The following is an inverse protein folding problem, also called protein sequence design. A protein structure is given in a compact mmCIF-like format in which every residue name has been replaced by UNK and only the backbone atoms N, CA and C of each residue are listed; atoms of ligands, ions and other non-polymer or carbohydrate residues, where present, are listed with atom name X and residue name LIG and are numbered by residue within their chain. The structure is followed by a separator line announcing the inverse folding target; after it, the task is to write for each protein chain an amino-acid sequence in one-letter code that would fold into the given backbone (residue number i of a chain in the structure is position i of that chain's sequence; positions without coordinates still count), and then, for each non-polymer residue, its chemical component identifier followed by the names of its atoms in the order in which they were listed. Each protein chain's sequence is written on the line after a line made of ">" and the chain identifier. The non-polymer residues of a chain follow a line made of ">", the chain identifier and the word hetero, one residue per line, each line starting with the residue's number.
data_IF_762331388145
#
_entry.id   IF_762331388145
#
_cell.length_a   1.000
_cell.length_b   1.000
_cell.length_c   1.000
_cell.angle_alpha   90.00
_cell.angle_beta   90.00
_cell.angle_gamma   90.00
#
_symmetry.space_group_name_H-M   'P 1'
#
loop_
_entity.id
_entity.type
_entity.pdbx_description
1 polymer ?
#
# COMPACT_ATOMS: atom_id res chain seq x y z
N UNK A 1 -36.58 -10.76 -0.21
CA UNK A 1 -35.60 -9.65 -0.96
C UNK A 1 -36.55 -8.72 -0.28
N UNK A 2 -37.66 -8.15 -0.03
CA UNK A 2 -38.00 -6.87 1.41
C UNK A 2 -37.55 -6.94 2.17
N UNK A 3 -37.42 -8.00 3.08
CA UNK A 3 -37.26 -7.92 4.63
C UNK A 3 -35.42 -7.28 4.60
N UNK A 4 -34.83 -8.16 3.74
CA UNK A 4 -33.31 -7.72 3.85
C UNK A 4 -33.19 -6.21 3.23
N UNK A 5 -34.44 -5.62 2.26
CA UNK A 5 -33.62 -4.33 2.18
C UNK A 5 -34.27 -3.38 3.34
N UNK A 6 -35.78 -3.66 4.00
CA UNK A 6 -35.93 -3.05 4.74
C UNK A 6 -35.00 -2.74 6.06
N UNK A 7 -34.08 -4.00 6.86
CA UNK A 7 -33.02 -3.77 7.39
C UNK A 7 -32.10 -3.37 7.15
N UNK A 8 -31.88 -2.95 5.90
CA UNK A 8 -30.53 -2.19 5.68
C UNK A 8 -31.03 -0.76 5.71
N UNK A 9 -32.26 -0.15 5.15
CA UNK A 9 -32.85 1.13 5.36
C UNK A 9 -32.95 1.93 6.57
N UNK A 10 -33.63 0.47 7.40
CA UNK A 10 -33.73 0.78 8.75
C UNK A 10 -32.49 0.75 9.53
N UNK A 11 -31.09 0.38 9.19
CA UNK A 11 -30.17 0.50 9.92
C UNK A 11 -29.53 1.75 9.47
N UNK A 12 -29.51 2.18 8.05
CA UNK A 12 -28.95 3.44 7.93
C UNK A 12 -29.37 4.26 8.31
N UNK A 13 -30.91 4.40 8.74
CA UNK A 13 -31.95 5.58 9.40
C UNK A 13 -31.00 5.77 10.63
N UNK A 14 -31.20 4.98 11.66
CA UNK A 14 -30.83 4.50 13.25
C UNK A 14 -29.16 5.17 13.15
N UNK A 15 -28.60 4.90 12.45
CA UNK A 15 -26.91 5.26 12.39
C UNK A 15 -26.80 6.80 12.34
N UNK A 16 -27.81 7.43 11.14
CA UNK A 16 -28.15 9.10 11.18
C UNK A 16 -28.56 9.60 12.09
N UNK A 17 -29.79 8.90 13.10
CA UNK A 17 -30.11 9.10 13.92
C UNK A 17 -29.26 9.46 15.46
N UNK A 18 -27.86 8.52 15.80
CA UNK A 18 -27.09 8.29 16.92
C UNK A 18 -26.43 9.18 16.30
N UNK A 19 -25.66 9.60 15.52
CA UNK A 19 -25.04 10.92 14.71
C UNK A 19 -25.36 11.85 15.09
N UNK A 20 -27.04 12.52 14.80
CA UNK A 20 -27.72 13.59 14.96
C UNK A 20 -27.66 13.90 16.58
N UNK A 21 -27.75 12.84 17.18
CA UNK A 21 -27.91 12.66 18.60
C UNK A 21 -26.32 13.39 19.12
N UNK A 22 -25.17 12.77 19.13
CA UNK A 22 -23.94 13.00 19.18
C UNK A 22 -23.87 14.08 18.86
N UNK A 23 -23.83 14.56 17.82
CA UNK A 23 -24.01 16.05 17.31
C UNK A 23 -24.60 17.45 18.28
N UNK A 24 -25.61 16.85 18.52
CA UNK A 24 -26.73 17.58 19.76
C UNK A 24 -26.09 17.49 21.04
N UNK A 25 -24.83 17.05 21.33
CA UNK A 25 -23.96 16.59 22.55
C UNK A 25 -24.54 15.52 23.77
N UNK A 26 -25.29 14.46 23.08
CA UNK A 26 -25.14 13.25 23.87
C UNK A 26 -23.70 12.53 23.91
N UNK A 27 -23.72 11.63 24.76
CA UNK A 27 -22.37 11.02 25.54
C UNK A 27 -22.22 9.76 24.28
N UNK A 28 -21.36 9.17 24.28
CA UNK A 28 -21.62 7.60 23.39
C UNK A 28 -22.02 6.47 24.55
N UNK A 29 -22.63 6.63 25.90
CA UNK A 29 -22.88 6.17 26.89
C UNK A 29 -24.35 6.16 26.69
N UNK A 30 -25.32 7.20 26.71
CA UNK A 30 -26.71 7.22 25.83
C UNK A 30 -27.12 7.05 25.08
N UNK A 31 -26.05 6.67 23.72
CA UNK A 31 -26.70 6.35 22.75
C UNK A 31 -26.46 4.74 22.54
N UNK A 32 -25.82 4.10 23.30
CA UNK A 32 -24.65 2.89 23.25
C UNK A 32 -26.32 1.68 23.49
N UNK A 33 -27.17 2.01 24.02
CA UNK A 33 -28.27 0.73 24.13
C UNK A 33 -29.33 0.91 22.64
N UNK A 34 -29.29 2.26 22.08
CA UNK A 34 -29.45 2.23 20.98
C UNK A 34 -29.40 1.30 19.87
N UNK A 35 -28.10 1.39 19.37
CA UNK A 35 -27.27 1.50 18.87
C UNK A 35 -26.88 -0.72 18.82
N UNK A 36 -26.87 -0.76 20.23
CA UNK A 36 -26.65 -2.44 20.54
C UNK A 36 -28.02 -3.05 20.15
N UNK A 37 -29.64 -2.38 20.59
CA UNK A 37 -30.51 -3.03 19.85
C UNK A 37 -31.01 -3.04 18.41
N UNK A 38 -30.19 -1.88 17.78
CA UNK A 38 -30.50 -2.07 16.18
C UNK A 38 -29.31 -3.08 15.70
N UNK A 39 -28.35 -3.45 16.12
CA UNK A 39 -27.20 -3.95 15.89
C UNK A 39 -26.91 -5.41 16.52
N UNK A 40 -27.81 -5.37 17.38
CA UNK A 40 -27.67 -6.98 17.58
C UNK A 40 -27.67 -8.20 16.77
N UNK A 41 -26.76 -9.31 17.04
CA UNK A 41 -26.20 -10.36 15.80
C UNK A 41 -25.87 -9.58 14.39
N UNK A 42 -25.67 -8.57 14.27
CA UNK A 42 -25.54 -8.12 12.47
C UNK A 42 -24.12 -8.26 12.72
N UNK A 43 -23.32 -8.56 11.31
CA UNK A 43 -21.90 -8.70 11.35
C UNK A 43 -21.03 -7.40 10.88
N UNK A 44 -19.87 -7.18 11.22
CA UNK A 44 -19.20 -5.81 10.90
C UNK A 44 -19.59 -5.12 9.57
N UNK A 45 -19.10 -5.97 9.04
CA UNK A 45 -19.27 -6.25 7.65
C UNK A 45 -20.97 -5.43 7.30
N UNK A 46 -22.10 -5.86 7.57
CA UNK A 46 -23.27 -5.23 7.33
C UNK A 46 -23.38 -3.90 7.83
N UNK A 47 -22.10 -3.16 9.26
CA UNK A 47 -22.55 -2.16 9.77
C UNK A 47 -21.16 -1.37 8.90
N UNK A 48 -20.22 -1.66 8.39
CA UNK A 48 -19.18 -1.26 7.16
C UNK A 48 -19.94 -0.90 6.41
N UNK A 49 -21.16 -1.45 5.61
CA UNK A 49 -21.78 -0.97 4.21
C UNK A 49 -22.81 -0.27 4.42
N UNK A 50 -23.26 0.04 5.88
CA UNK A 50 -24.46 1.14 5.94
C UNK A 50 -23.53 2.42 6.45
N UNK A 51 -21.86 2.27 7.15
CA UNK A 51 -21.76 3.41 6.92
C UNK A 51 -20.90 3.75 5.80
N UNK A 52 -20.55 3.05 4.90
CA UNK A 52 -19.95 2.93 3.46
C UNK A 52 -21.51 3.92 2.48
N UNK A 53 -22.73 3.10 3.07
CA UNK A 53 -24.40 4.02 2.43
C UNK A 53 -24.13 6.03 2.49
N UNK A 54 -23.82 5.85 4.02
CA UNK A 54 -23.82 7.15 4.22
C UNK A 54 -22.45 8.30 3.74
N UNK A 55 -21.47 7.59 3.53
CA UNK A 55 -20.23 8.19 2.85
C UNK A 55 -20.56 8.75 1.44
N UNK A 56 -21.33 7.67 0.61
CA UNK A 56 -21.79 7.73 -0.55
C UNK A 56 -22.69 9.22 -1.11
N UNK A 57 -23.88 9.29 0.20
CA UNK A 57 -24.73 10.30 0.18
C UNK A 57 -24.42 11.60 1.13
N UNK A 58 -23.03 11.56 1.05
CA UNK A 58 -22.43 13.27 1.46
C UNK A 58 -21.87 13.31 2.56
N UNK A 59 -21.94 12.27 3.29
CA UNK A 59 -21.73 12.76 4.90
C UNK A 59 -19.99 12.55 4.99
N UNK A 60 -19.65 13.99 5.87
CA UNK A 60 -18.13 13.71 6.29
C UNK A 60 -17.52 12.37 6.97
N UNK A 61 -16.17 11.91 6.53
CA UNK A 61 -15.85 10.73 7.28
C UNK A 61 -15.54 10.83 8.14
N UNK A 62 -15.91 12.37 9.06
CA UNK A 62 -14.74 12.79 10.07
C UNK A 62 -16.35 12.59 11.35
N UNK A 63 -17.52 12.72 10.56
CA UNK A 63 -18.84 12.41 11.23
C UNK A 63 -18.65 11.49 11.63
N UNK A 64 -18.51 10.21 10.93
CA UNK A 64 -18.36 8.44 11.15
C UNK A 64 -17.53 8.24 11.94
N UNK A 65 -16.53 8.97 11.99
CA UNK A 65 -15.36 9.00 13.20
C UNK A 65 -15.85 8.80 15.20
N UNK A 66 -17.12 9.59 14.95
CA UNK A 66 -17.45 9.48 16.52
C UNK A 66 -18.36 8.42 16.34
N UNK A 67 -19.07 7.81 15.64
CA UNK A 67 -19.47 6.50 15.39
C UNK A 67 -18.69 5.12 16.10
N UNK A 68 -17.20 5.42 16.03
CA UNK A 68 -15.85 3.99 15.75
C UNK A 68 -16.29 4.20 17.72
N UNK A 69 -16.22 5.23 18.23
CA UNK A 69 -16.16 4.60 19.81
C UNK A 69 -16.99 4.05 20.73
N UNK A 70 -18.28 4.44 19.79
CA UNK A 70 -19.78 3.40 20.19
C UNK A 70 -19.57 2.10 19.88
N UNK A 71 -19.13 1.71 18.35
CA UNK A 71 -18.90 0.31 17.84
C UNK A 71 -17.63 -0.08 19.16
N UNK A 72 -16.94 0.21 19.20
CA UNK A 72 -16.16 -0.50 20.31
C UNK A 72 -16.36 -0.40 21.57
N UNK A 73 -17.37 0.14 22.18
CA UNK A 73 -17.72 0.08 23.37
C UNK A 73 -19.05 -1.02 23.50
N UNK A 74 -19.74 -0.97 22.20
CA UNK A 74 -21.29 -2.25 22.76
C UNK A 74 -20.56 -2.98 22.16
N UNK A 75 -19.08 -3.44 21.11
CA UNK A 75 -19.04 -5.03 20.73
C UNK A 75 -18.50 -5.07 22.30
N UNK A 76 -17.64 -4.81 22.91
CA UNK A 76 -17.10 -4.92 23.87
C UNK A 76 -17.98 -6.20 25.08
N UNK A 77 -18.85 -6.07 24.53
CA UNK A 77 -20.26 -6.57 25.42
C UNK A 77 -20.86 -7.80 24.96
N UNK A 78 -21.00 -8.24 23.51
CA UNK A 78 -21.77 -8.84 22.53
C UNK A 78 -21.78 -9.71 21.69
N UNK A 79 -20.04 -10.19 21.85
CA UNK A 79 -19.70 -11.30 21.32
C UNK A 79 -19.84 -12.63 21.42
N UNK A 80 -20.74 -13.49 21.42
CA UNK A 80 -20.66 -14.79 21.70
C UNK A 80 -19.79 -15.22 20.45
N UNK A 81 -19.15 -16.17 20.72
CA UNK A 81 -17.75 -16.93 19.84
C UNK A 81 -18.42 -18.39 19.33
N UNK A 82 -18.69 -17.63 17.88
CA UNK A 82 -19.51 -19.21 17.10
C UNK A 82 -18.27 -20.44 16.55
N UNK A 83 -18.19 -20.89 17.20
CA UNK A 83 -16.78 -22.17 17.33
C UNK A 83 -16.76 -22.39 15.54
N UNK A 84 -15.63 -22.81 14.97
CA UNK A 84 -15.16 -23.61 13.51
C UNK A 84 -13.45 -24.12 13.78
N UNK A 85 -13.39 -24.98 13.73
CA UNK A 85 -11.77 -25.44 13.45
C UNK A 85 -10.40 -24.50 12.66
N UNK A 86 -9.47 -25.46 13.41
CA UNK A 86 -8.27 -24.74 13.25
C UNK A 86 -8.00 -23.72 12.19
N UNK A 87 -8.34 -22.47 11.65
CA UNK A 87 -8.54 -21.76 10.45
C UNK A 87 -7.06 -21.89 9.98
N UNK A 88 -7.07 -21.79 8.90
CA UNK A 88 -5.48 -21.22 8.23
C UNK A 88 -5.32 -19.78 8.64
N UNK A 89 -5.94 -18.95 9.42
CA UNK A 89 -5.92 -17.76 9.89
C UNK A 89 -4.94 -17.90 11.09
N UNK A 90 -5.31 -19.45 11.50
CA UNK A 90 -4.44 -19.16 13.08
C UNK A 90 -3.04 -20.07 12.68
N UNK A 91 -2.88 -19.98 11.38
CA UNK A 91 -1.41 -20.82 10.97
C UNK A 91 -0.19 -19.70 11.63
N UNK A 92 0.91 -20.15 12.56
CA UNK A 92 2.08 -18.56 12.65
C UNK A 92 2.55 -17.57 11.76
N UNK A 93 2.46 -18.43 10.38
CA UNK A 93 3.25 -17.60 9.45
C UNK A 93 2.02 -17.07 8.73
N UNK A 94 0.93 -17.46 8.90
CA UNK A 94 0.03 -16.58 7.99
C UNK A 94 -0.29 -15.30 8.39
N UNK A 95 -0.32 -14.13 7.52
CA UNK A 95 0.06 -12.78 8.13
C UNK A 95 -1.60 -12.47 8.66
N UNK A 96 -2.53 -13.08 9.37
CA UNK A 96 -3.72 -12.48 9.93
C UNK A 96 -3.06 -12.58 11.27
N UNK A 97 -2.61 -14.64 11.63
CA UNK A 97 -1.73 -14.38 12.61
C UNK A 97 -0.90 -13.95 13.11
N UNK A 98 -0.26 -13.34 11.97
CA UNK A 98 1.23 -12.10 12.11
C UNK A 98 0.81 -11.03 12.92
N UNK A 99 0.27 -10.77 12.20
CA UNK A 99 -0.91 -9.27 13.17
C UNK A 99 -1.22 -9.54 14.14
N UNK A 100 -2.16 -10.52 14.65
CA UNK A 100 -2.65 -11.02 15.77
C UNK A 100 -0.96 -11.01 17.13
N UNK A 101 0.19 -11.82 16.52
CA UNK A 101 1.15 -11.99 16.75
C UNK A 101 2.17 -10.47 17.32
N UNK A 102 1.87 -9.68 16.49
CA UNK A 102 2.31 -8.55 16.86
C UNK A 102 1.60 -7.24 17.63
N UNK A 103 0.07 -7.50 17.84
CA UNK A 103 -0.57 -6.67 18.61
C UNK A 103 -0.51 -7.68 20.27
N UNK A 104 -0.20 -8.68 20.33
CA UNK A 104 0.29 -9.35 21.44
C UNK A 104 1.63 -8.88 21.59
N UNK A 105 2.92 -8.62 21.13
CA UNK A 105 3.77 -8.36 21.32
C UNK A 105 3.80 -6.58 22.04
N UNK A 106 3.11 -5.76 21.14
CA UNK A 106 2.78 -4.59 21.39
C UNK A 106 1.85 -4.44 22.98
N UNK A 107 1.44 -5.64 23.23
CA UNK A 107 0.56 -5.25 24.70
C UNK A 107 1.42 -5.78 25.90
N UNK A 108 2.52 -6.60 25.36
CA UNK A 108 3.27 -7.38 26.29
C UNK A 108 4.67 -6.37 26.71
N UNK A 109 4.57 -5.62 25.75
CA UNK A 109 6.17 -4.22 26.15
C UNK A 109 5.52 -2.89 26.52
N UNK A 110 4.05 -2.86 26.08
CA UNK A 110 2.83 -1.88 27.32
C UNK A 110 2.68 -2.13 28.45
N UNK A 111 2.85 -3.55 28.78
CA UNK A 111 2.52 -3.72 30.75
C UNK A 111 4.29 -4.06 30.99
N UNK A 112 5.52 -4.42 30.42
CA UNK A 112 6.43 -4.16 30.51
C UNK A 112 6.96 -2.73 30.91
N UNK A 113 6.42 -1.18 30.50
CA UNK A 113 6.55 -0.06 30.45
C UNK A 113 5.59 0.08 31.60
N UNK A 114 4.84 -0.31 32.06
CA UNK A 114 3.59 0.14 33.21
C UNK A 114 5.03 0.02 34.59
N UNK A 115 5.67 -1.03 34.62
CA UNK A 115 6.09 -1.61 35.91
C UNK A 115 7.59 -1.14 35.44
N UNK A 116 8.19 -0.51 34.68
CA UNK A 116 9.63 -0.02 34.27
C UNK A 116 10.07 1.00 34.97
N UNK A 117 11.06 1.02 35.40
CA UNK A 117 12.04 2.06 35.70
C UNK A 117 12.08 3.07 35.13
N UNK A 118 12.28 4.70 35.92
CA UNK A 118 12.90 5.58 35.17
C UNK A 118 13.73 6.13 34.04
N UNK A 119 14.88 4.86 34.80
CA UNK A 119 15.99 4.71 33.57
C UNK A 119 15.70 4.03 32.58
N UNK A 120 14.90 3.03 32.34
CA UNK A 120 14.87 2.35 31.00
C UNK A 120 13.78 2.20 30.53
N UNK A 121 12.72 3.56 31.31
CA UNK A 121 11.35 3.53 30.34
C UNK A 121 11.26 4.35 29.02
N UNK A 122 12.38 5.26 28.64
CA UNK A 122 12.53 5.69 27.35
C UNK A 122 13.51 5.28 26.63
N UNK A 123 14.07 3.73 27.14
CA UNK A 123 14.18 3.44 25.54
C UNK A 123 13.30 2.22 25.41
N UNK A 124 12.36 1.56 26.09
CA UNK A 124 11.17 1.12 26.27
C UNK A 124 10.01 1.95 25.14
N UNK A 125 9.67 2.92 25.72
CA UNK A 125 8.95 4.00 25.07
C UNK A 125 9.52 4.04 23.36
N UNK A 126 10.52 3.83 23.18
CA UNK A 126 11.27 4.07 21.79
C UNK A 126 11.23 3.14 20.90
N UNK A 127 11.59 1.83 21.92
CA UNK A 127 11.05 0.35 21.12
C UNK A 127 10.01 0.07 20.75
N UNK A 128 8.60 0.37 21.49
CA UNK A 128 7.29 0.56 21.34
C UNK A 128 6.67 1.20 19.93
N UNK A 129 7.41 2.93 19.91
CA UNK A 129 6.90 3.83 19.10
C UNK A 129 7.96 2.64 17.52
N UNK A 130 9.03 2.57 17.82
CA UNK A 130 9.63 1.75 16.71
C UNK A 130 8.79 0.24 16.17
N UNK A 131 8.46 -0.60 16.93
CA UNK A 131 7.79 -1.29 16.62
C UNK A 131 6.39 -1.05 16.32
N UNK A 132 5.70 -0.17 16.63
CA UNK A 132 4.18 0.19 16.37
C UNK A 132 4.06 0.90 14.60
N UNK A 133 5.07 1.71 14.84
CA UNK A 133 5.60 2.36 13.71
C UNK A 133 5.79 0.99 12.51
N UNK A 134 6.16 0.26 12.24
CA UNK A 134 6.15 -1.13 11.44
C UNK A 134 4.92 -1.89 11.17
N UNK A 135 4.70 -1.71 12.44
CA UNK A 135 3.39 -2.83 12.43
C UNK A 135 2.05 -1.96 11.67
N UNK A 136 1.97 -0.46 11.87
CA UNK A 136 0.84 0.55 11.35
C UNK A 136 1.46 0.48 10.01
N UNK A 137 2.92 0.88 9.42
CA UNK A 137 3.10 0.54 8.03
C UNK A 137 2.28 -0.72 6.99
N UNK A 138 2.79 -1.34 7.61
CA UNK A 138 2.02 -3.14 7.38
C UNK A 138 0.98 -2.89 6.85
N UNK A 139 0.09 -2.61 7.91
CA UNK A 139 -1.39 -2.14 8.32
C UNK A 139 -1.97 -1.56 7.19
N UNK A 140 -1.19 -0.25 6.89
CA UNK A 140 -1.59 0.96 6.04
C UNK A 140 -1.76 0.78 4.33
N UNK A 141 -0.34 -0.15 4.06
CA UNK A 141 0.34 -0.37 3.30
C UNK A 141 0.06 -1.95 2.36
N UNK A 142 -0.41 -3.18 3.07
CA UNK A 142 -0.75 -4.21 2.73
C UNK A 142 -1.77 -4.88 2.81
N UNK A 143 -2.82 -4.20 3.56
CA UNK A 143 -4.01 -4.81 4.66
C UNK A 143 -5.05 -3.72 4.05
N UNK A 144 -5.21 -2.22 3.74
CA UNK A 144 -5.88 -1.57 3.31
C UNK A 144 -5.93 -1.31 2.27
N UNK A 145 -4.99 -1.40 1.18
CA UNK A 145 -5.09 -1.41 -0.49
C UNK A 145 -6.43 -2.77 -0.43
N UNK A 146 -6.36 -3.74 -0.20
CA UNK A 146 -6.78 -4.72 -0.41
C UNK A 146 -8.55 -4.29 -0.22
N UNK A 147 -8.48 -3.69 1.03
CA UNK A 147 -10.00 -3.75 1.25
C UNK A 147 -10.54 -2.45 0.61
N UNK A 148 -10.00 -1.25 0.18
CA UNK A 148 -10.02 -0.24 -1.03
C UNK A 148 -10.65 -1.08 -2.23
N UNK A 149 -9.59 -1.61 -2.42
CA UNK A 149 -10.18 -2.37 -3.67
C UNK A 149 -11.51 -3.45 -3.83
N UNK A 150 -11.98 -3.69 -2.98
CA UNK A 150 -13.33 -4.54 -2.55
C UNK A 150 -14.04 -3.33 -2.00
N UNK A 151 -14.20 -2.22 -2.15
CA UNK A 151 -15.29 -1.18 -2.54
C UNK A 151 -15.48 -0.70 -0.74
N UNK A 152 -14.35 -0.99 0.20
CA UNK A 152 -14.41 -0.94 1.69
C UNK A 152 -13.35 0.27 2.13
N UNK A 153 -13.90 1.27 2.00
CA UNK A 153 -12.65 3.18 1.65
C UNK A 153 -12.66 3.45 3.27
N UNK A 154 -13.95 3.25 4.15
CA UNK A 154 -14.13 4.01 5.39
C UNK A 154 -13.32 3.85 5.96
N UNK A 155 -13.62 2.59 6.79
CA UNK A 155 -12.64 2.04 7.96
C UNK A 155 -11.33 2.10 7.67
N UNK A 156 -10.88 1.97 6.59
CA UNK A 156 -8.80 2.27 6.28
C UNK A 156 -8.59 3.57 6.13
N UNK A 157 -9.55 4.75 5.80
CA UNK A 157 -9.15 6.29 6.10
C UNK A 157 -9.43 6.87 7.83
N UNK A 158 -10.22 6.01 8.63
CA UNK A 158 -10.64 6.09 9.92
C UNK A 158 -9.52 5.33 10.66
N UNK A 159 -9.15 4.62 10.44
CA UNK A 159 -8.33 3.63 11.41
C UNK A 159 -6.50 4.48 11.31
N UNK A 160 -6.08 4.77 9.76
CA UNK A 160 -5.48 5.67 9.29
C UNK A 160 -4.93 6.98 10.16
N UNK A 161 -6.56 7.42 10.19
CA UNK A 161 -5.86 8.78 10.92
C UNK A 161 -6.37 8.44 12.38
N UNK A 162 -6.50 7.45 12.84
CA UNK A 162 -5.95 7.29 14.87
C UNK A 162 -4.82 6.83 14.35
N UNK A 163 -4.34 5.57 13.96
CA UNK A 163 -3.09 5.40 13.74
C UNK A 163 -2.01 6.93 13.51
N UNK A 164 -2.15 7.96 12.99
CA UNK A 164 -1.46 9.03 13.33
C UNK A 164 -1.66 9.68 14.31
N UNK A 165 -2.36 9.87 14.67
CA UNK A 165 -2.94 10.48 16.81
C UNK A 165 -2.31 9.67 17.55
N UNK A 166 -2.34 8.26 17.02
CA UNK A 166 -1.63 7.35 18.41
C UNK A 166 0.19 7.76 17.84
N UNK A 167 0.69 7.58 16.99
CA UNK A 167 2.29 8.28 16.54
C UNK A 167 2.78 9.38 16.79
N UNK A 168 1.68 10.29 17.44
CA UNK A 168 1.97 11.76 17.64
C UNK A 168 1.93 11.95 19.32
N UNK A 169 0.64 10.85 19.51
CA UNK A 169 0.88 10.91 21.17
C UNK A 169 1.86 9.97 21.60
N UNK A 170 2.74 9.16 20.85
CA UNK A 170 3.82 8.40 21.45
C UNK A 170 5.00 9.33 21.33
N UNK A 171 5.24 9.76 20.27
CA UNK A 171 6.44 10.67 19.94
C UNK A 171 6.45 12.00 20.99
N UNK A 172 4.99 12.59 21.73
CA UNK A 172 5.20 13.57 22.22
C UNK A 172 5.75 12.78 23.95
N UNK A 173 4.94 11.73 24.23
CA UNK A 173 5.21 10.91 25.69
C UNK A 173 6.99 10.36 25.44
N UNK A 174 7.52 10.12 24.52
CA UNK A 174 8.78 9.96 23.95
C UNK A 174 9.58 11.07 24.97
N UNK A 175 9.58 12.21 24.08
CA UNK A 175 10.02 13.56 24.03
C UNK A 175 10.07 13.71 25.74
N UNK A 176 8.63 13.90 26.32
CA UNK A 176 8.76 13.99 27.95
C UNK A 176 9.32 13.14 28.45
N UNK A 177 9.54 12.04 28.26
CA UNK A 177 10.60 10.93 29.24
C UNK A 177 11.93 11.32 29.03
N UNK A 178 12.43 11.87 27.85
CA UNK A 178 13.56 12.12 28.01
C UNK A 178 14.08 13.56 28.14
N UNK A 179 12.95 14.27 28.49
CA UNK A 179 13.32 15.64 29.05
C UNK A 179 13.34 15.47 30.61
N UNK A 180 12.97 14.18 31.35
CA UNK A 180 12.67 14.17 32.76
C UNK A 180 11.97 15.15 33.25
N UNK A 181 10.83 14.96 32.50
CA UNK A 181 9.54 15.48 33.38
C UNK A 181 8.66 15.15 34.64
N UNK A 182 7.66 15.98 35.36
CA UNK A 182 6.87 15.74 36.25
C UNK A 182 6.30 13.65 36.16
N UNK A 183 7.00 13.09 37.02
CA UNK A 183 6.67 11.59 36.72
C UNK A 183 4.90 11.47 36.81
N UNK A 184 3.79 12.07 37.41
CA UNK A 184 2.55 12.56 37.51
C UNK A 184 2.24 12.18 35.80
N UNK A 185 2.49 13.40 35.06
CA UNK A 185 1.82 14.09 33.92
C UNK A 185 2.37 12.94 32.79
N UNK A 186 3.81 12.47 32.67
CA UNK A 186 4.06 11.25 31.85
C UNK A 186 3.39 10.21 31.93
N UNK A 187 3.08 9.74 33.00
CA UNK A 187 2.42 8.41 33.42
C UNK A 187 0.77 8.81 33.10
N UNK A 188 0.08 9.57 32.84
CA UNK A 188 -0.81 10.37 32.21
C UNK A 188 -0.84 9.86 31.08
N UNK A 189 -0.47 10.52 30.03
CA UNK A 189 -0.36 10.50 28.83
C UNK A 189 0.31 9.35 28.26
N UNK A 190 1.37 8.33 29.03
CA UNK A 190 1.59 7.20 28.97
C UNK A 190 0.00 6.19 28.60
N UNK A 191 -0.54 6.59 29.68
CA UNK A 191 -1.93 5.81 30.09
C UNK A 191 -2.71 5.99 29.26
N UNK A 192 -3.42 7.38 28.67
CA UNK A 192 -4.17 8.05 27.62
C UNK A 192 -3.42 7.15 26.28
N UNK A 193 -2.27 7.41 25.93
CA UNK A 193 -1.73 6.65 24.55
C UNK A 193 -2.04 5.32 24.75
N UNK A 194 -1.92 4.46 25.42
CA UNK A 194 -2.21 2.95 25.49
C UNK A 194 -3.56 2.53 25.70
N UNK A 195 -4.25 3.58 26.40
CA UNK A 195 -5.77 2.98 25.82
C UNK A 195 -6.34 3.37 24.36
N UNK A 196 -5.44 4.28 23.62
CA UNK A 196 -5.61 4.04 22.47
C UNK A 196 -5.06 2.83 21.02
N UNK A 197 -3.74 2.79 21.66
CA UNK A 197 -3.46 1.13 21.13
C UNK A 197 -4.10 0.12 21.67
N UNK A 198 -4.65 0.18 23.07
CA UNK A 198 -5.35 -1.17 22.70
C UNK A 198 -6.96 -0.99 22.36
N UNK A 199 -6.99 0.23 21.88
CA UNK A 199 -8.85 0.04 21.33
C UNK A 199 -8.06 -0.43 20.03
N UNK A 200 -7.28 0.42 19.16
CA UNK A 200 -6.73 0.02 17.97
C UNK A 200 -6.38 -1.59 17.35
N UNK A 201 -5.89 -1.97 18.62
CA UNK A 201 -5.77 -3.84 18.87
C UNK A 201 -6.99 -4.28 18.85
N UNK A 202 -7.94 -4.23 19.02
CA UNK A 202 -9.70 -4.38 19.22
C UNK A 202 -10.23 -4.10 17.95
N UNK A 203 -10.19 -2.72 17.87
CA UNK A 203 -10.65 -2.95 16.22
C UNK A 203 -9.94 -3.54 15.16
N UNK A 204 -8.41 -3.69 14.92
CA UNK A 204 -7.73 -4.36 14.19
C UNK A 204 -7.90 -6.21 14.30
N UNK A 205 -8.21 -6.25 15.35
CA UNK A 205 -8.54 -7.97 15.27
C UNK A 205 -10.00 -8.44 15.33
N UNK A 206 -10.84 -7.41 15.63
CA UNK A 206 -12.38 -7.89 15.71
C UNK A 206 -13.25 -6.92 14.30
N UNK A 207 -12.34 -6.47 13.63
CA UNK A 207 -13.28 -5.44 12.86
C UNK A 207 -11.83 -5.64 10.81
N UNK A 208 -10.84 -5.18 11.38
CA UNK A 208 -10.28 -5.36 9.73
C UNK A 208 -9.72 -7.11 9.81
N UNK A 209 -9.23 -7.53 10.67
CA UNK A 209 -8.94 -8.64 10.18
C UNK A 209 -10.46 -9.97 9.88
N UNK A 210 -11.82 -9.27 10.50
CA UNK A 210 -12.92 -9.80 10.03
C UNK A 210 -13.27 -9.87 8.64
N UNK A 211 -13.65 -8.46 8.69
CA UNK A 211 -13.31 -7.96 6.86
C UNK A 211 -12.39 -8.44 5.96
N UNK A 212 -11.17 -8.55 6.42
CA UNK A 212 -9.91 -9.02 5.13
C UNK A 212 -10.41 -10.98 4.90
N UNK A 213 -10.59 -11.24 6.18
CA UNK A 213 -10.66 -13.11 6.45
C UNK A 213 -11.76 -13.41 5.41
N UNK A 214 -13.13 -12.83 5.21
CA UNK A 214 -14.04 -12.60 4.38
C UNK A 214 -14.01 -12.63 3.24
N UNK A 215 -12.94 -11.36 2.69
CA UNK A 215 -13.21 -10.73 1.10
C UNK A 215 -11.98 -11.23 0.50
N UNK A 216 -10.81 -11.62 1.16
CA UNK A 216 -9.55 -11.62 0.40
C UNK A 216 -9.49 -12.90 0.33
N UNK A 217 -8.62 -13.50 -0.96
CA UNK A 217 -8.23 -14.65 -1.73
C UNK A 217 -6.88 -15.39 -1.07
N UNK A 218 -6.90 -16.63 -0.96
CA UNK A 218 -5.59 -17.16 -0.77
C UNK A 218 -4.22 -16.46 -1.41
N UNK A 219 -4.43 -16.48 -2.76
CA UNK A 219 -3.62 -15.48 -3.34
C UNK A 219 -2.87 -14.26 -2.82
N UNK A 220 -3.97 -13.61 -2.60
CA UNK A 220 -3.73 -12.12 -1.79
C UNK A 220 -3.03 -11.94 -0.57
N UNK A 221 -3.86 -13.35 0.67
CA UNK A 221 -2.92 -13.45 1.53
C UNK A 221 -1.29 -13.52 1.49
N UNK A 222 -1.24 -14.49 0.87
CA UNK A 222 0.01 -14.99 0.09
C UNK A 222 0.66 -13.68 -0.56
N UNK A 223 0.41 -13.01 -1.46
CA UNK A 223 0.95 -11.51 -1.39
C UNK A 223 1.79 -10.61 -0.06
N UNK A 224 0.68 -10.58 0.46
CA UNK A 224 0.48 -9.86 1.75
C UNK A 224 1.85 -10.14 2.33
N UNK A 225 1.91 -11.83 2.85
CA UNK A 225 3.06 -12.48 3.50
C UNK A 225 4.38 -12.33 2.73
N UNK A 226 4.29 -12.10 1.25
CA UNK A 226 5.31 -11.92 0.90
C UNK A 226 5.81 -10.64 1.05
N UNK A 227 5.39 -9.34 0.60
CA UNK A 227 5.57 -8.12 1.12
C UNK A 227 5.52 -7.71 2.29
N UNK A 228 5.40 -7.94 3.53
CA UNK A 228 5.51 -7.97 4.44
C UNK A 228 7.08 -7.72 5.39
N UNK A 229 8.09 -8.86 4.58
CA UNK A 229 9.37 -8.81 4.72
C UNK A 229 10.03 -7.71 4.28
N UNK A 230 9.53 -6.87 3.46
CA UNK A 230 10.05 -5.71 3.28
C UNK A 230 10.04 -4.36 3.69
N UNK A 231 8.72 -4.51 4.83
CA UNK A 231 8.41 -3.69 6.03
C UNK A 231 8.78 -4.30 7.34
N UNK A 232 9.58 -5.20 7.11
CA UNK A 232 9.70 -6.01 8.88
C UNK A 232 8.65 -6.16 9.59
N UNK A 233 8.79 -6.74 11.04
CA UNK A 233 8.33 -7.11 11.81
C UNK A 233 8.07 -6.60 13.25
N UNK A 234 7.36 -6.36 13.78
CA UNK A 234 6.61 -5.69 14.86
C UNK A 234 7.36 -6.44 16.10
N UNK A 235 8.34 -6.42 16.66
CA UNK A 235 8.42 -7.40 17.73
C UNK A 235 8.59 -8.38 18.37
N UNK A 236 8.96 -9.13 16.97
CA UNK A 236 8.63 -10.85 16.72
C UNK A 236 9.62 -10.87 15.64
N UNK A 237 10.06 -12.51 15.54
CA UNK A 237 11.35 -13.02 14.82
C UNK A 237 10.41 -13.46 13.30
N UNK A 238 11.10 -13.12 12.50
CA UNK A 238 10.21 -13.64 11.19
C UNK A 238 9.72 -14.51 10.99
N UNK A 239 8.12 -14.41 10.91
CA UNK A 239 7.59 -15.83 11.02
C UNK A 239 8.06 -17.17 10.09
N UNK A 240 8.58 -16.91 9.38
CA UNK A 240 8.40 -18.00 7.76
C UNK A 240 7.74 -17.71 6.84
N UNK A 241 7.51 -18.06 5.42
CA UNK A 241 7.21 -17.99 4.57
C UNK A 241 6.00 -18.93 4.54
N UNK A 242 4.53 -18.01 4.34
CA UNK A 242 3.71 -18.85 4.91
C UNK A 242 3.34 -19.76 2.78
N UNK A 243 2.77 -21.19 3.40
CA UNK A 243 2.31 -21.82 2.03
C UNK A 243 1.03 -22.10 2.80
N UNK A 244 -0.45 -22.04 1.35
CA UNK A 244 -1.17 -22.43 1.92
C UNK A 244 -1.52 -24.06 1.13
N UNK A 245 -1.79 -24.60 2.50
CA UNK A 245 -2.42 -26.34 1.59
C UNK A 245 -3.01 -26.02 0.14
N UNK A 246 -2.17 -26.44 -0.59
CA UNK A 246 -2.66 -27.06 -1.95
C UNK A 246 -4.43 -27.16 -2.25
N UNK A 247 -5.12 -26.48 -2.81
CA UNK A 247 -6.45 -26.37 -3.28
C UNK A 247 -6.59 -27.48 -4.25
N UNK A 248 -7.84 -28.06 -4.07
CA UNK A 248 -8.25 -29.14 -4.98
C UNK A 248 -8.49 -28.54 -6.34
N UNK A 249 -7.61 -28.94 -7.44
CA UNK A 249 -7.99 -28.08 -8.53
C UNK A 249 -8.93 -27.43 -9.57
N UNK A 250 -10.31 -28.32 -8.74
CA UNK A 250 -11.58 -27.46 -9.20
C UNK A 250 -12.32 -26.37 -8.65
N UNK A 251 -11.74 -25.73 -7.19
CA UNK A 251 -11.65 -24.77 -6.74
C UNK A 251 -11.05 -23.45 -7.20
N UNK A 252 -9.60 -23.73 -7.39
CA UNK A 252 -8.77 -23.00 -8.24
C UNK A 252 -9.85 -22.68 -9.87
N UNK A 253 -10.46 -23.28 -10.15
CA UNK A 253 -10.95 -23.66 -11.62
C UNK A 253 -11.92 -22.67 -11.62
N UNK A 254 -12.96 -22.55 -10.48
CA UNK A 254 -14.25 -21.29 -9.99
C UNK A 254 -13.66 -20.16 -9.53
N UNK A 255 -12.93 -20.07 -8.77
CA UNK A 255 -11.82 -18.95 -8.52
C UNK A 255 -11.65 -18.22 -9.52
N UNK A 256 -10.64 -18.65 -10.21
CA UNK A 256 -10.35 -18.08 -11.49
C UNK A 256 -11.17 -17.49 -12.43
N UNK A 257 -12.66 -18.40 -12.20
CA UNK A 257 -13.37 -18.50 -13.20
C UNK A 257 -14.12 -17.16 -12.84
N UNK A 258 -14.37 -16.28 -11.61
CA UNK A 258 -15.05 -15.12 -11.08
C UNK A 258 -13.96 -14.28 -11.02
N UNK A 259 -12.71 -14.63 -10.89
CA UNK A 259 -11.99 -13.79 -11.11
C UNK A 259 -11.57 -12.90 -12.45
N UNK A 260 -11.80 -13.58 -13.87
CA UNK A 260 -11.24 -13.79 -15.00
C UNK A 260 -12.90 -13.63 -15.90
N UNK A 261 -13.86 -13.25 -14.64
CA UNK A 261 -15.53 -12.66 -14.95
C UNK A 261 -15.26 -11.48 -15.53
N UNK A 262 -14.38 -10.77 -14.61
CA UNK A 262 -13.93 -9.25 -14.69
C UNK A 262 -12.91 -9.01 -15.45
N UNK A 263 -12.11 -9.98 -15.99
CA UNK A 263 -10.58 -9.95 -17.21
C UNK A 263 -11.48 -10.34 -18.16
N UNK A 264 -12.46 -9.88 -18.68
CA UNK A 264 -13.37 -9.96 -20.31
C UNK A 264 -12.21 -9.13 -20.78
N UNK A 265 -11.38 -9.08 -22.02
CA UNK A 265 -10.86 -8.60 -23.11
C UNK A 265 -11.38 -6.86 -23.51
N UNK A 266 -10.72 -5.86 -22.64
CA UNK A 266 -10.76 -4.81 -22.88
C UNK A 266 -9.61 -4.81 -23.91
N UNK A 267 -9.76 -4.64 -25.25
CA UNK A 267 -9.03 -4.76 -26.26
C UNK A 267 -7.70 -3.64 -26.37
N UNK A 268 -6.82 -3.96 -25.92
CA UNK A 268 -5.74 -2.61 -25.73
C UNK A 268 -5.27 -2.36 -24.30
N UNK A 269 -5.44 -3.25 -23.34
CA UNK A 269 -5.00 -3.40 -21.95
C UNK A 269 -3.15 -4.08 -21.72
N UNK A 270 -2.39 -3.41 -21.44
CA UNK A 270 -1.26 -4.15 -21.18
C UNK A 270 -1.03 -4.22 -19.74
N UNK A 271 -0.62 -5.44 -19.18
CA UNK A 271 -0.74 -5.92 -17.61
C UNK A 271 0.72 -6.05 -17.72
N UNK A 272 1.37 -5.40 -16.28
CA UNK A 272 2.85 -5.79 -15.78
C UNK A 272 2.82 -6.29 -14.43
N UNK A 273 3.93 -6.72 -13.68
CA UNK A 273 3.87 -7.09 -12.21
C UNK A 273 3.60 -5.96 -11.72
N UNK A 274 3.77 -4.81 -11.74
CA UNK A 274 3.29 -4.01 -10.69
C UNK A 274 1.88 -3.03 -11.19
N UNK A 275 0.81 -3.63 -11.89
CA UNK A 275 0.16 -2.63 -12.47
C UNK A 275 -0.46 -2.66 -13.84
N UNK A 276 -1.19 -1.93 -14.77
CA UNK A 276 -1.57 -1.94 -15.80
C UNK A 276 -2.24 -0.87 -16.53
N UNK A 277 -1.71 -0.74 -18.00
CA UNK A 277 -1.58 0.20 -19.08
C UNK A 277 -2.58 0.11 -19.98
N UNK A 278 -3.34 0.84 -20.37
CA UNK A 278 -3.98 0.85 -21.77
C UNK A 278 -2.77 1.36 -22.95
N UNK A 279 -2.52 1.25 -24.24
CA UNK A 279 -1.96 1.20 -24.85
C UNK A 279 -1.90 2.94 -25.18
N UNK A 280 -2.16 3.29 -24.97
CA UNK A 280 -2.55 4.91 -25.10
C UNK A 280 -1.79 5.37 -23.86
N UNK A 281 -2.60 5.35 -22.22
CA UNK A 281 -1.37 5.42 -21.26
C UNK A 281 -0.11 5.34 -21.53
N UNK A 282 0.12 4.40 -21.73
CA UNK A 282 1.38 3.73 -21.69
C UNK A 282 2.35 4.16 -23.18
N UNK A 283 1.93 4.45 -23.56
CA UNK A 283 2.66 5.82 -25.31
C UNK A 283 3.06 7.36 -24.54
N UNK A 284 1.48 7.17 -23.77
CA UNK A 284 1.49 9.19 -23.38
C UNK A 284 2.67 9.73 -22.65
N UNK A 285 2.25 8.07 -21.31
CA UNK A 285 3.82 8.20 -20.64
C UNK A 285 5.33 8.53 -21.08
N UNK A 286 5.25 7.21 -21.87
CA UNK A 286 6.73 7.36 -22.63
C UNK A 286 7.10 8.32 -23.65
N UNK A 287 6.24 9.43 -23.64
CA UNK A 287 6.42 10.48 -24.92
C UNK A 287 6.58 11.87 -23.79
N UNK A 288 6.41 11.40 -22.40
CA UNK A 288 5.98 12.64 -22.13
C UNK A 288 7.15 12.79 -20.66
N UNK A 289 8.03 11.96 -20.85
CA UNK A 289 9.22 11.31 -19.92
C UNK A 289 10.46 12.45 -20.40
N UNK A 290 11.18 13.15 -19.57
CA UNK A 290 11.89 14.05 -19.50
C UNK A 290 13.21 13.88 -20.63
N UNK A 291 12.95 12.39 -21.30
CA UNK A 291 14.00 12.00 -22.14
C UNK A 291 13.56 11.20 -23.43
N UNK A 292 14.52 11.12 -24.30
CA UNK A 292 14.14 10.50 -25.46
C UNK A 292 14.61 8.76 -25.50
N UNK A 293 13.73 7.67 -25.55
CA UNK A 293 13.81 6.33 -26.00
C UNK A 293 14.03 5.69 -26.92
N UNK A 294 14.87 5.10 -27.49
CA UNK A 294 15.16 3.89 -28.37
C UNK A 294 15.17 2.99 -27.91
N UNK A 295 14.18 1.84 -28.42
CA UNK A 295 14.83 0.45 -28.09
C UNK A 295 14.98 -0.12 -28.90
N UNK A 296 15.96 -1.13 -29.35
CA UNK A 296 16.52 -2.24 -30.16
C UNK A 296 16.66 -3.59 -29.67
N UNK A 297 15.92 -4.38 -30.47
CA UNK A 297 15.69 -5.69 -30.04
C UNK A 297 16.89 -6.52 -30.46
N UNK A 298 16.99 -7.99 -29.84
CA UNK A 298 18.17 -8.38 -29.40
C UNK A 298 18.32 -9.20 -31.07
N UNK A 299 18.21 -8.86 -31.79
CA UNK A 299 18.18 -9.48 -33.62
C UNK A 299 18.83 -7.87 -34.08
N UNK A 300 18.95 -6.93 -33.64
CA UNK A 300 19.42 -5.85 -34.02
C UNK A 300 18.73 -5.24 -34.42
N UNK A 301 17.43 -4.85 -34.73
CA UNK A 301 16.54 -4.31 -35.44
C UNK A 301 15.68 -3.27 -34.19
N UNK A 302 15.69 -1.67 -34.80
CA UNK A 302 14.91 -0.85 -33.94
C UNK A 302 13.40 -1.26 -34.02
N UNK A 303 12.97 -1.44 -32.46
CA UNK A 303 11.77 -2.11 -32.53
C UNK A 303 10.74 -0.88 -31.97
N UNK A 304 11.33 0.01 -31.00
CA UNK A 304 10.51 1.20 -30.43
C UNK A 304 10.74 2.28 -30.70
N UNK A 305 10.86 3.93 -30.29
CA UNK A 305 11.04 5.31 -29.70
C UNK A 305 10.22 6.15 -29.47
N UNK A 306 10.27 6.87 -28.08
CA UNK A 306 9.84 7.88 -27.82
C UNK A 306 9.43 8.88 -28.57
N UNK A 307 8.22 9.84 -29.19
CA UNK A 307 8.20 11.06 -29.55
C UNK A 307 7.94 12.35 -28.83
N UNK A 308 8.98 11.90 -28.00
CA UNK A 308 9.03 13.66 -26.59
C UNK A 308 9.05 14.83 -27.57
N UNK A 309 8.10 15.89 -27.52
CA UNK A 309 8.40 17.17 -27.67
C UNK A 309 9.44 17.69 -27.89
N UNK A 310 10.67 17.27 -26.69
CA UNK A 310 11.94 17.95 -26.61
C UNK A 310 12.95 17.32 -27.66
N UNK A 311 12.72 16.03 -28.29
CA UNK A 311 13.57 14.74 -28.63
C UNK A 311 14.52 15.55 -29.61
N UNK A 312 15.98 15.20 -29.12
CA UNK A 312 17.13 15.58 -29.14
C UNK A 312 17.32 14.98 -31.08
N UNK A 313 17.51 13.90 -30.88
CA UNK A 313 17.47 13.33 -32.25
C UNK A 313 16.32 12.40 -32.94
N UNK A 314 15.80 13.05 -33.96
CA UNK A 314 14.87 13.37 -34.82
C UNK A 314 14.91 11.77 -35.49
N UNK A 315 13.75 10.93 -34.92
CA UNK A 315 13.83 9.70 -35.95
C UNK A 315 12.12 9.86 -36.61
N UNK A 316 12.08 8.82 -37.92
CA UNK A 316 10.82 8.71 -38.61
C UNK A 316 10.40 7.30 -38.01
N UNK A 317 9.58 7.19 -38.18
CA UNK A 317 8.27 5.53 -38.07
C UNK A 317 9.35 4.47 -39.33
N UNK A 318 9.89 5.33 -39.90
CA UNK A 318 10.25 4.34 -40.91
C UNK A 318 11.67 3.67 -41.03
N UNK A 319 12.15 4.08 -39.74
CA UNK A 319 13.81 3.54 -38.99
C UNK A 319 13.00 2.09 -38.14
N UNK A 320 11.82 1.51 -37.97
CA UNK A 320 11.67 0.66 -37.57
C UNK A 320 11.39 -0.45 -38.01
N UNK A 321 12.30 -1.38 -37.49
CA UNK A 321 12.23 -2.63 -38.03
C UNK A 321 13.83 -2.63 -38.92
N UNK A 322 14.79 -1.90 -39.03
CA UNK A 322 15.98 -1.37 -39.62
C UNK A 322 17.07 -1.81 -38.77
N UNK A 323 17.67 -2.68 -39.07
CA UNK A 323 18.96 -3.01 -38.22
C UNK A 323 19.81 -1.77 -38.14
N UNK A 324 20.49 -1.70 -36.36
CA UNK A 324 20.68 -0.40 -35.67
C UNK A 324 21.84 -0.10 -36.48
N UNK A 325 22.94 -0.97 -36.97
CA UNK A 325 24.40 -0.79 -37.89
C UNK A 325 23.83 0.03 -39.68
N UNK A 326 22.66 -0.39 -40.09
CA UNK A 326 22.31 0.60 -41.02
C UNK A 326 21.60 2.17 -40.68
N UNK A 327 21.57 2.62 -39.67
CA UNK A 327 21.21 4.06 -39.10
C UNK A 327 22.23 4.50 -38.81
N UNK A 328 23.47 3.98 -38.39
CA UNK A 328 24.75 4.98 -38.28
C UNK A 328 25.11 5.40 -39.65
N UNK A 329 26.48 6.52 -39.82
CA UNK A 329 27.59 6.80 -40.66
C UNK A 329 28.54 5.59 -40.82
N UNK A 330 29.01 5.14 -41.67
CA UNK A 330 30.41 4.04 -41.76
C UNK A 330 31.23 4.87 -40.93
N UNK A 331 31.81 5.76 -40.46
CA UNK A 331 32.60 5.88 -39.92
C UNK A 331 32.19 5.73 -38.32
N UNK A 332 30.83 5.04 -38.09
CA UNK A 332 30.69 5.27 -36.37
C UNK A 332 30.18 3.70 -36.36
N UNK A 333 29.60 3.19 -37.21
CA UNK A 333 29.10 1.77 -37.60
C UNK A 333 29.87 0.65 -36.40
N UNK A 334 31.13 0.76 -36.82
CA UNK A 334 31.91 -0.48 -35.90
C UNK A 334 31.85 -0.34 -34.39
N UNK A 335 31.76 1.22 -33.69
CA UNK A 335 31.87 1.12 -32.33
C UNK A 335 30.38 0.76 -32.48
N UNK A 336 29.20 1.07 -33.22
CA UNK A 336 27.95 0.74 -32.32
C UNK A 336 27.80 -0.91 -32.32
N UNK A 337 28.64 -1.45 -33.53
CA UNK A 337 28.19 -2.81 -33.71
C UNK A 337 29.21 -3.62 -32.39
N UNK A 338 30.56 -2.93 -32.08
CA UNK A 338 31.24 -3.53 -31.03
C UNK A 338 30.36 -3.79 -29.79
N UNK A 339 30.19 -2.43 -29.46
CA UNK A 339 29.15 -2.18 -27.80
C UNK A 339 27.74 -3.46 -28.16
N UNK A 340 27.19 -3.28 -28.95
CA UNK A 340 26.25 -4.13 -28.70
C UNK A 340 26.53 -5.70 -28.81
N UNK A 341 27.80 -5.96 -29.23
CA UNK A 341 28.26 -6.96 -28.92
C UNK A 341 29.09 -7.14 -27.16
N UNK A 342 29.58 -6.45 -26.93
CA UNK A 342 30.01 -5.96 -25.47
C UNK A 342 28.69 -6.04 -24.88
N UNK A 343 27.52 -6.00 -24.97
CA UNK A 343 26.51 -5.81 -24.11
C UNK A 343 25.96 -7.72 -24.57
N UNK A 344 25.52 -8.07 -25.70
CA UNK A 344 25.27 -9.46 -26.12
C UNK A 344 25.83 -10.37 -24.85
N UNK A 345 27.57 -10.33 -25.41
CA UNK A 345 28.93 -11.03 -24.45
C UNK A 345 28.47 -10.99 -22.84
N UNK A 346 27.85 -10.07 -22.53
CA UNK A 346 27.72 -9.52 -20.82
C UNK A 346 29.41 -9.05 -20.40
N UNK A 347 29.84 -8.50 -21.59
CA UNK A 347 31.12 -7.46 -21.00
C UNK A 347 30.86 -6.27 -20.48
N UNK A 348 30.00 -5.88 -21.31
CA UNK A 348 29.45 -4.04 -20.85
C UNK A 348 27.68 -4.31 -20.19
N UNK A 349 27.09 -3.69 -19.72
CA UNK A 349 25.60 -3.43 -19.25
C UNK A 349 25.21 -2.35 -19.37
N UNK A 350 26.30 -1.16 -19.37
CA UNK A 350 25.75 -0.05 -20.01
C UNK A 350 27.28 0.87 -20.25
N UNK A 351 26.69 1.90 -21.24
CA UNK A 351 27.98 3.28 -21.78
C UNK A 351 27.45 4.55 -22.11
N UNK A 352 28.08 5.52 -21.30
CA UNK A 352 27.71 6.68 -21.45
C UNK A 352 28.77 8.12 -22.34
N UNK A 353 27.92 8.46 -23.37
CA UNK A 353 28.50 9.57 -24.17
C UNK A 353 27.83 11.26 -23.42
N UNK A 354 28.44 12.26 -23.51
CA UNK A 354 27.70 13.39 -23.40
C UNK A 354 28.24 14.42 -24.86
N UNK A 355 27.57 15.20 -24.87
CA UNK A 355 27.97 16.12 -26.10
C UNK A 355 27.58 17.19 -25.84
N UNK A 356 27.90 18.46 -26.35
CA UNK A 356 27.80 19.84 -26.72
C UNK A 356 27.04 19.70 -27.95
N UNK A 357 25.50 19.99 -28.16
CA UNK A 357 25.22 20.71 -29.42
C UNK A 357 24.65 21.69 -29.31
N UNK A 358 24.60 23.04 -30.04
CA UNK A 358 24.77 24.01 -29.73
C UNK A 358 24.31 24.90 -28.47
N UNK A 359 23.04 25.11 -27.39
CA UNK A 359 22.65 25.37 -25.54
C UNK A 359 22.20 23.80 -25.25
N UNK A 360 22.28 23.27 -26.08
CA UNK A 360 21.78 21.64 -25.34
C UNK A 360 23.34 21.20 -25.00
N UNK A 361 23.45 20.57 -23.38
CA UNK A 361 23.98 19.82 -22.81
C UNK A 361 23.69 18.14 -23.13
N UNK A 362 23.94 17.44 -24.19
CA UNK A 362 23.07 16.23 -23.92
C UNK A 362 23.88 14.82 -24.02
N UNK A 363 23.28 14.50 -22.48
CA UNK A 363 23.94 13.00 -22.35
C UNK A 363 23.50 11.65 -22.85
N UNK A 364 23.98 10.92 -23.53
CA UNK A 364 23.16 9.83 -24.33
C UNK A 364 23.60 8.52 -22.99
N UNK A 365 22.88 7.69 -23.20
CA UNK A 365 23.20 6.21 -22.48
C UNK A 365 22.45 5.10 -23.17
N UNK A 366 23.34 3.97 -23.32
CA UNK A 366 23.32 3.03 -24.07
C UNK A 366 23.08 2.11 -22.79
N UNK A 367 22.41 0.98 -22.63
CA UNK A 367 22.10 0.18 -21.68
C UNK A 367 21.64 -1.05 -22.30
N UNK A 368 22.32 -2.31 -21.81
CA UNK A 368 21.88 -3.52 -22.16
C UNK A 368 20.54 -4.25 -21.45
N UNK A 369 19.63 -4.34 -21.92
CA UNK A 369 18.25 -4.81 -21.37
C UNK A 369 18.00 -6.55 -21.44
N UNK A 370 17.96 -6.82 -19.88
CA UNK A 370 17.91 -8.24 -19.65
C UNK A 370 16.61 -8.98 -19.17
N UNK A 371 16.08 -9.75 -19.28
CA UNK A 371 15.63 -10.18 -19.12
C UNK A 371 15.63 -10.93 -17.42
N UNK A 372 14.78 -11.71 -16.97
CA UNK A 372 14.49 -12.37 -15.58
C UNK A 372 15.55 -13.78 -16.12
N UNK A 373 16.50 -14.17 -15.43
CA UNK A 373 17.67 -14.86 -15.51
C UNK A 373 18.48 -14.49 -16.64
N UNK A 374 18.84 -13.35 -16.43
CA UNK A 374 19.78 -12.42 -17.48
C UNK A 374 19.93 -12.93 -18.87
N UNK A 375 18.72 -12.98 -19.35
CA UNK A 375 18.70 -13.13 -21.00
C UNK A 375 18.40 -11.73 -21.80
N UNK A 376 19.81 -11.97 -22.29
CA UNK A 376 19.90 -10.30 -23.18
C UNK A 376 18.60 -10.28 -24.40
N UNK A 377 17.71 -9.07 -23.66
CA UNK A 377 16.58 -9.04 -24.75
C UNK A 377 16.91 -7.27 -25.91
N UNK A 378 18.10 -6.78 -25.62
CA UNK A 378 18.00 -5.89 -26.87
C UNK A 378 18.98 -4.45 -25.67
N UNK A 379 18.97 -3.62 -26.54
CA UNK A 379 19.91 -2.38 -26.30
C UNK A 379 18.85 -1.39 -26.15
N UNK A 380 18.79 -0.46 -25.09
CA UNK A 380 18.26 0.78 -24.52
C UNK A 380 18.83 2.03 -24.65
N UNK A 381 18.62 2.69 -26.31
CA UNK A 381 19.75 3.88 -25.79
C UNK A 381 18.53 5.32 -24.81
N UNK A 382 19.01 5.82 -24.33
CA UNK A 382 18.34 7.02 -23.74
C UNK A 382 18.79 8.11 -23.88
N UNK A 383 17.99 9.29 -24.60
CA UNK A 383 19.02 10.94 -24.42
C UNK A 383 17.97 11.60 -23.90
N UNK A 384 18.95 12.62 -23.19
CA UNK A 384 18.31 14.10 -22.49
C UNK A 384 19.53 15.38 -22.50
N UNK A 385 18.51 16.28 -22.47
CA UNK A 385 19.66 17.40 -22.00
C UNK A 385 19.25 17.74 -21.01
N UNK A 386 20.59 18.19 -20.33
CA UNK A 386 21.04 17.91 -19.08
C UNK A 386 21.22 18.98 -18.51
N UNK A 387 21.21 20.01 -19.44
CA UNK A 387 21.70 21.74 -19.90
C UNK A 387 20.67 22.00 -18.27
N UNK A 388 19.80 22.14 -18.28
CA UNK A 388 18.62 22.82 -17.08
C UNK A 388 18.91 22.04 -16.10
N UNK A 389 19.02 20.89 -15.93
CA UNK A 389 19.13 19.60 -14.42
C UNK A 389 20.92 20.65 -14.08
N UNK A 390 21.65 20.68 -14.64
CA UNK A 390 22.97 21.06 -14.41
C UNK A 390 22.54 22.56 -13.60
N UNK A 391 21.61 23.36 -13.67
CA UNK A 391 21.66 24.88 -13.10
C UNK A 391 21.20 24.61 -12.08
N UNK A 392 20.40 23.62 -11.77
CA UNK A 392 19.57 23.14 -10.06
C UNK A 392 20.80 23.32 -9.34
N UNK A 393 20.17 24.30 -8.34
CA UNK A 393 20.72 24.64 -6.79
C UNK A 393 19.58 24.72 -5.68
N UNK A 394 20.50 24.42 -4.42
CA UNK A 394 19.54 24.39 -3.23
C UNK A 394 18.48 23.28 -3.13
N UNK A 395 17.51 23.71 -2.15
CA UNK A 395 16.03 22.58 -2.13
C UNK A 395 15.18 23.26 -2.29
N UNK A 396 14.03 22.65 -3.97
CA UNK A 396 13.00 23.50 -3.42
C UNK A 396 11.85 22.68 -2.90
N UNK A 397 11.14 22.11 -1.79
CA UNK A 397 10.18 21.58 -1.26
C UNK A 397 9.01 21.55 -1.54
N UNK A 398 8.73 22.73 -1.99
CA UNK A 398 7.31 23.07 -2.34
C UNK A 398 6.44 23.60 -3.85
N UNK A 399 5.45 23.51 -3.79
CA UNK A 399 5.32 23.89 -5.58
C UNK A 399 5.31 25.41 -5.42
N UNK A 400 5.60 25.67 -6.58
CA UNK A 400 5.65 27.33 -6.87
C UNK A 400 4.17 27.43 -7.31
N UNK A 401 3.70 28.75 -6.88
CA UNK A 401 2.44 28.83 -7.55
C UNK A 401 2.41 29.51 -8.83
#
# INVERSE_FOLDING_TARGET
>A
MSELINNREFRVETIKKILAQLHEGKTVEEVKSQFAEAFEGVSAEEISQAEQALVNEGMAVEEIQNLCDVHAEVFKGSIEEIHRGEEPSELPSHPANVLKAENRALENLMGEIKTASSQVLPDLLKNLYQGLDIHYKKKENLFFPYMEQYGISAPPKVMWGVDDEIRTMLKNVLKTAENGSLAEELQSAISETFVKIADMIFKEENILLGILLENLTVDEWKQIGEDSGDFGYCLIESPGKWTPEEEPAAERARNASDAMKTQRNEAGLIQLPTGSFTVQELTTILDTLPIDITFVGKDDTVRYFSQSSERIFHRTPSVIGRQVSNCHPPASVHIVEKLVEDFKNGIKDSEDFWIHLGDKFVLIRYFAVRGQGGDYLGVLEVTQNIAPIQKITGDKRLVSE
#
